data_IF_653348905439
#
_entry.id   IF_653348905439
#
_cell.length_a   1.000
_cell.length_b   1.000
_cell.length_c   1.000
_cell.angle_alpha   90.00
_cell.angle_beta   90.00
_cell.angle_gamma   90.00
#
_symmetry.space_group_name_H-M   'P 1'
#
loop_
_entity.id
_entity.type
_entity.pdbx_description
1 polymer ?
#
# COMPACT_ATOMS: atom_id res chain seq x y z
N UNK A 1 42.89 7.04 -31.15
CA UNK A 1 41.63 7.63 -31.58
C UNK A 1 40.18 5.90 -30.68
N UNK A 2 40.93 5.51 -30.51
CA UNK A 2 40.22 4.56 -29.91
C UNK A 2 39.86 4.39 -28.72
N UNK A 3 40.40 5.32 -27.74
CA UNK A 3 40.19 5.36 -26.10
C UNK A 3 38.70 6.69 -26.31
N UNK A 4 38.38 7.63 -27.00
CA UNK A 4 37.34 8.74 -27.30
C UNK A 4 36.30 7.69 -27.52
N UNK A 5 36.21 6.44 -28.25
CA UNK A 5 35.13 5.49 -28.83
C UNK A 5 34.84 5.13 -27.53
N UNK A 6 35.52 4.30 -26.56
CA UNK A 6 35.09 3.38 -25.67
C UNK A 6 34.47 4.66 -24.25
N UNK A 7 34.95 5.75 -24.13
CA UNK A 7 34.38 6.45 -23.03
C UNK A 7 32.82 6.96 -23.80
N UNK A 8 32.44 7.32 -25.19
CA UNK A 8 31.31 7.52 -25.91
C UNK A 8 30.14 5.98 -25.55
N UNK A 9 30.88 4.96 -26.08
CA UNK A 9 30.50 3.18 -26.01
C UNK A 9 29.65 3.01 -23.96
N UNK A 10 30.25 3.51 -23.16
CA UNK A 10 30.27 3.29 -21.73
C UNK A 10 29.12 4.53 -21.53
N UNK A 11 29.13 5.47 -22.15
CA UNK A 11 28.09 6.59 -21.68
C UNK A 11 26.70 6.16 -22.29
N UNK A 12 26.73 5.03 -23.37
CA UNK A 12 25.38 4.65 -23.65
C UNK A 12 24.77 4.17 -23.40
N UNK A 13 25.58 3.10 -22.70
CA UNK A 13 25.31 1.70 -21.90
C UNK A 13 24.79 2.71 -20.39
N UNK A 14 25.25 3.56 -20.22
CA UNK A 14 24.52 4.06 -18.78
C UNK A 14 23.32 4.85 -19.08
N UNK A 15 23.00 5.30 -20.03
CA UNK A 15 22.22 6.22 -20.32
C UNK A 15 20.98 5.10 -21.11
N UNK A 16 21.14 3.66 -21.56
CA UNK A 16 20.08 2.93 -21.88
C UNK A 16 19.94 2.04 -20.34
N UNK A 17 20.81 2.05 -19.40
CA UNK A 17 20.39 1.71 -17.77
C UNK A 17 19.06 2.58 -17.52
N UNK A 18 19.73 3.68 -17.26
CA UNK A 18 19.10 5.14 -16.87
C UNK A 18 17.46 5.33 -17.78
N UNK A 19 16.87 4.69 -18.68
CA UNK A 19 15.90 4.10 -19.46
C UNK A 19 15.04 3.01 -18.75
N UNK A 20 15.77 1.82 -18.63
CA UNK A 20 15.26 0.90 -17.89
C UNK A 20 14.45 0.77 -16.27
N UNK A 21 15.01 1.96 -15.92
CA UNK A 21 14.27 2.30 -14.41
C UNK A 21 12.73 2.42 -14.95
N UNK A 22 11.85 1.15 -15.24
CA UNK A 22 10.83 0.61 -14.66
C UNK A 22 9.32 1.62 -15.21
N UNK A 23 9.20 2.03 -16.38
CA UNK A 23 7.98 2.37 -16.97
C UNK A 23 7.09 1.94 -16.54
N UNK A 24 6.39 1.77 -15.29
CA UNK A 24 5.18 0.93 -15.39
C UNK A 24 4.14 1.38 -16.10
N UNK A 25 3.50 0.41 -16.74
CA UNK A 25 2.31 0.66 -17.66
C UNK A 25 1.36 1.06 -16.84
N UNK A 26 0.44 1.71 -16.99
CA UNK A 26 -0.43 2.63 -16.39
C UNK A 26 -1.33 1.23 -15.89
N UNK A 27 -1.56 0.26 -16.52
CA UNK A 27 -2.65 -1.16 -15.78
C UNK A 27 -1.68 -2.10 -14.49
N UNK A 28 0.25 -2.13 -14.56
CA UNK A 28 0.73 -2.32 -13.82
C UNK A 28 0.47 -1.44 -12.46
N UNK A 29 0.61 -0.17 -12.62
CA UNK A 29 0.12 0.22 -11.59
C UNK A 29 -1.25 0.41 -10.72
N UNK A 30 -2.29 0.53 -11.15
CA UNK A 30 -3.58 0.06 -10.74
C UNK A 30 -3.66 -1.36 -10.33
N UNK A 31 -2.83 -2.23 -10.59
CA UNK A 31 -2.45 -3.98 -9.99
C UNK A 31 -2.15 -3.69 -8.94
N UNK A 32 -0.94 -2.85 -8.89
CA UNK A 32 0.03 -3.12 -7.53
C UNK A 32 -0.81 -2.17 -6.76
N UNK A 33 -1.56 -1.09 -6.60
CA UNK A 33 -2.32 -0.51 -5.77
C UNK A 33 -3.94 -0.86 -5.65
N UNK A 34 -4.22 -2.17 -6.02
CA UNK A 34 -5.06 -3.28 -5.83
C UNK A 34 -4.60 -4.09 -4.69
N UNK A 35 -3.90 -4.56 -5.29
CA UNK A 35 -2.82 -5.89 -4.21
C UNK A 35 -2.30 -5.11 -2.71
N UNK A 36 -2.30 -3.63 -2.83
CA UNK A 36 -1.60 -3.16 -1.54
C UNK A 36 -2.60 -3.06 -0.86
N UNK A 37 -4.25 -2.45 -1.10
CA UNK A 37 -5.38 -2.79 -1.34
C UNK A 37 -5.91 -3.67 -0.38
N UNK A 38 -5.70 -5.06 -0.87
CA UNK A 38 -5.68 -5.90 0.04
C UNK A 38 -5.15 -6.37 0.84
N UNK A 39 -4.33 -5.95 0.64
CA UNK A 39 -3.30 -6.04 2.09
C UNK A 39 -3.44 -5.87 3.13
N UNK A 40 -4.02 -4.21 2.98
CA UNK A 40 -4.40 -3.27 4.01
C UNK A 40 -6.10 -3.66 4.53
N UNK A 41 -6.64 -4.64 3.91
CA UNK A 41 -8.06 -5.25 4.40
C UNK A 41 -8.08 -6.04 5.17
N UNK A 42 -6.82 -6.98 4.62
CA UNK A 42 -6.10 -7.94 5.45
C UNK A 42 -5.68 -7.61 7.08
N UNK A 43 -4.44 -6.66 6.87
CA UNK A 43 -4.26 -6.03 8.03
C UNK A 43 -5.11 -5.23 8.76
N UNK A 44 -6.42 -4.52 8.55
CA UNK A 44 -7.38 -4.47 9.31
C UNK A 44 -8.56 -5.30 9.65
N UNK A 45 -8.75 -6.47 9.29
CA UNK A 45 -9.19 -7.41 9.86
C UNK A 45 -8.50 -8.61 10.84
N UNK A 46 -6.84 -8.04 10.91
CA UNK A 46 -6.37 -8.68 11.89
C UNK A 46 -6.42 -7.55 13.17
N UNK A 47 -6.05 -6.60 12.89
CA UNK A 47 -6.02 -5.34 14.29
C UNK A 47 -7.32 -5.44 14.58
N UNK A 48 -8.63 -5.46 13.91
CA UNK A 48 -10.60 -5.82 14.35
C UNK A 48 -10.04 -6.64 15.37
N UNK A 49 -9.71 -7.98 15.04
CA UNK A 49 -9.42 -9.34 15.58
C UNK A 49 -8.68 -9.00 16.71
N UNK A 50 -8.01 -8.52 16.73
CA UNK A 50 -6.44 -8.26 17.84
C UNK A 50 -7.29 -7.44 18.98
N UNK A 51 -8.53 -6.15 18.86
CA UNK A 51 -9.09 -5.80 19.51
C UNK A 51 -10.10 -6.47 19.95
N UNK A 52 -10.61 -6.87 19.31
CA UNK A 52 -11.69 -7.86 19.52
C UNK A 52 -11.36 -8.85 20.99
N UNK A 53 -9.76 -9.56 20.53
CA UNK A 53 -9.70 -10.32 21.83
C UNK A 53 -8.99 -9.96 23.26
N UNK A 54 -8.36 -8.55 22.85
CA UNK A 54 -8.05 -7.80 24.34
C UNK A 54 -9.30 -7.03 24.84
N UNK A 55 -10.31 -6.67 23.73
CA UNK A 55 -11.93 -6.29 24.45
C UNK A 55 -12.50 -7.75 25.29
N UNK A 56 -12.39 -8.48 24.62
CA UNK A 56 -12.83 -10.09 25.56
C UNK A 56 -12.12 -9.96 26.75
N UNK A 57 -10.73 -10.39 26.91
CA UNK A 57 -9.86 -10.46 27.99
C UNK A 57 -10.24 -9.65 28.92
N UNK A 58 -10.43 -8.66 28.47
CA UNK A 58 -10.88 -7.24 29.47
C UNK A 58 -12.17 -7.29 30.52
N UNK A 59 -12.90 -7.51 29.61
CA UNK A 59 -14.77 -7.51 29.83
C UNK A 59 -14.57 -8.97 30.55
N UNK A 60 -14.19 -10.22 30.64
CA UNK A 60 -13.90 -11.50 31.50
C UNK A 60 -13.02 -11.15 32.51
N UNK A 61 -12.30 -10.14 32.51
CA UNK A 61 -10.92 -9.88 33.81
C UNK A 61 -10.13 -10.75 33.38
N UNK A 62 -9.80 -11.25 32.41
CA UNK A 62 -8.59 -11.82 31.97
C UNK A 62 -7.09 -11.73 32.06
N UNK A 63 -7.51 -10.04 31.76
CA UNK A 63 -6.40 -9.30 31.38
C UNK A 63 -7.06 -7.60 32.08
N UNK A 64 -6.15 -6.99 32.68
CA UNK A 64 -6.65 -5.99 33.24
C UNK A 64 -5.82 -4.45 32.40
N UNK A 65 -5.45 -4.77 31.52
CA UNK A 65 -4.34 -3.82 30.77
C UNK A 65 -5.10 -3.02 29.99
N UNK A 66 -5.97 -1.88 30.15
CA UNK A 66 -6.90 -1.31 29.87
C UNK A 66 -5.76 -0.19 28.57
N UNK A 67 -4.17 0.03 29.06
CA UNK A 67 -3.79 0.82 27.75
C UNK A 67 -3.45 -0.04 26.78
N UNK A 68 -3.23 -0.68 26.46
CA UNK A 68 -2.63 -1.74 25.66
C UNK A 68 -4.66 -2.04 24.47
N UNK A 69 -5.22 -2.25 25.35
CA UNK A 69 -6.72 -2.00 24.79
C UNK A 69 -7.32 -0.42 23.71
N UNK A 70 -7.12 0.40 24.46
CA UNK A 70 -7.10 1.68 24.24
C UNK A 70 -6.18 1.71 22.48
N UNK A 71 -4.60 1.77 23.23
CA UNK A 71 -3.65 1.91 21.83
C UNK A 71 -4.36 0.75 20.74
N UNK A 72 -4.32 -0.59 20.96
CA UNK A 72 -5.26 -1.28 19.90
C UNK A 72 -6.80 -1.05 19.23
N UNK A 73 -7.42 -0.12 20.10
CA UNK A 73 -9.12 0.27 19.23
C UNK A 73 -8.32 1.35 19.07
N UNK A 74 -7.29 2.19 18.93
CA UNK A 74 -6.79 3.71 18.27
C UNK A 74 -6.47 3.23 17.32
N UNK A 75 -5.76 2.15 17.01
CA UNK A 75 -4.77 2.02 16.27
C UNK A 75 -5.45 1.13 15.00
N UNK A 76 -6.63 0.22 15.00
CA UNK A 76 -7.50 -0.16 14.34
C UNK A 76 -8.73 0.63 13.65
N UNK A 77 -9.16 1.74 14.35
CA UNK A 77 -10.01 3.04 14.43
C UNK A 77 -9.13 3.98 13.09
N UNK A 78 -7.82 4.40 13.28
CA UNK A 78 -6.86 4.83 12.58
C UNK A 78 -7.10 4.13 11.03
N UNK A 79 -6.82 2.69 10.85
CA UNK A 79 -6.01 2.01 9.95
C UNK A 79 -7.66 1.77 9.35
N UNK A 80 -8.44 1.68 9.48
CA UNK A 80 -10.12 1.88 9.42
C UNK A 80 -10.32 2.85 8.67
N UNK A 81 -9.89 3.95 9.02
CA UNK A 81 -10.27 5.36 8.21
C UNK A 81 -9.16 5.42 6.88
N UNK A 82 -8.06 4.86 7.19
CA UNK A 82 -6.88 4.83 6.11
C UNK A 82 -7.62 3.82 5.22
N UNK A 83 -7.85 2.27 5.17
CA UNK A 83 -8.12 1.34 4.47
C UNK A 83 -9.59 2.22 4.19
N UNK A 84 -10.55 3.00 4.05
CA UNK A 84 -11.66 3.66 3.22
C UNK A 84 -10.96 4.48 2.70
N UNK A 85 -10.29 5.51 2.99
CA UNK A 85 -9.42 6.38 2.28
C UNK A 85 -8.83 5.88 0.61
N UNK A 86 -8.08 5.09 1.09
CA UNK A 86 -7.44 3.64 -0.27
C UNK A 86 -8.59 3.09 -1.16
N UNK A 87 -10.13 2.82 -0.04
CA UNK A 87 -11.21 2.10 -0.79
C UNK A 87 -11.43 3.48 -1.85
N UNK A 88 -12.40 4.30 -1.47
CA UNK A 88 -12.46 5.60 -1.90
C UNK A 88 -11.72 5.87 -3.14
N UNK A 89 -9.78 6.13 -2.79
CA UNK A 89 -9.36 6.28 -4.08
C UNK A 89 -9.25 5.17 -5.19
N UNK A 90 -8.73 4.03 -5.18
CA UNK A 90 -9.40 2.72 -6.34
C UNK A 90 -10.50 2.93 -6.80
N UNK A 91 -11.70 3.10 -6.09
CA UNK A 91 -13.11 3.53 -6.62
C UNK A 91 -13.16 4.73 -7.95
N UNK A 92 -12.66 6.02 -7.75
CA UNK A 92 -12.52 6.91 -7.86
C UNK A 92 -11.67 6.90 -9.32
N UNK A 93 -10.44 6.26 -9.43
CA UNK A 93 -9.80 6.11 -10.10
C UNK A 93 -10.04 5.32 -11.15
N UNK A 94 -11.10 3.91 -10.67
CA UNK A 94 -11.36 3.23 -11.71
C UNK A 94 -12.62 3.96 -12.66
N UNK A 95 -13.27 4.60 -11.72
CA UNK A 95 -14.14 5.58 -12.21
C UNK A 95 -13.87 6.73 -13.07
N UNK A 96 -12.84 7.27 -12.99
CA UNK A 96 -11.85 8.36 -13.91
C UNK A 96 -11.65 7.43 -15.31
N UNK A 97 -11.14 5.92 -14.93
CA UNK A 97 -10.80 5.59 -16.05
C UNK A 97 -11.66 5.34 -17.42
N UNK A 98 -13.26 5.01 -16.47
CA UNK A 98 -14.18 4.74 -17.74
C UNK A 98 -14.66 6.13 -18.15
N UNK A 99 -14.50 6.96 -17.64
CA UNK A 99 -14.72 8.11 -18.11
C UNK A 99 -13.53 8.60 -19.02
N UNK A 100 -12.59 8.28 -18.99
CA UNK A 100 -11.48 8.82 -19.87
C UNK A 100 -11.50 8.19 -21.35
N UNK A 101 -12.68 6.96 -21.18
CA UNK A 101 -12.57 5.83 -22.35
C UNK A 101 -13.79 5.98 -23.11
N UNK A 102 -14.73 6.82 -23.00
CA UNK A 102 -15.85 7.39 -23.47
C UNK A 102 -15.69 8.05 -24.08
#
# INVERSE_FOLDING_TARGET
MIAAVQGIQLNQQLMNKIQDEKKLTGNESFTYALDAAKELIQANKAAETETKNLTNDFITGANDDIASLLIAQEKSGILLQYTLQVRNGLLSAYKEIMNLSV
#
